data_IF_297544615329
#
_entry.id   IF_297544615329
#
_cell.length_a   1.000
_cell.length_b   1.000
_cell.length_c   1.000
_cell.angle_alpha   90.00
_cell.angle_beta   90.00
_cell.angle_gamma   90.00
#
_symmetry.space_group_name_H-M   'P 1'
#
loop_
_entity.id
_entity.type
_entity.pdbx_description
1 polymer ?
#
# COMPACT_ATOMS: atom_id res chain seq x y z
N UNK A 1 1.88 26.64 6.44
CA UNK A 1 1.83 25.40 6.06
C UNK A 1 2.57 24.58 5.05
N UNK A 2 3.23 23.68 5.08
CA UNK A 2 4.10 23.32 4.14
C UNK A 2 3.65 22.12 3.02
N UNK A 3 3.74 22.28 1.82
CA UNK A 3 2.67 22.40 0.66
C UNK A 3 3.24 20.47 0.50
N UNK A 4 1.84 19.57 0.12
CA UNK A 4 1.52 18.22 0.16
C UNK A 4 1.23 17.89 -1.20
N UNK A 5 2.58 17.16 -1.35
CA UNK A 5 2.42 17.09 -3.30
C UNK A 5 2.98 15.47 -3.31
N UNK A 6 2.36 14.70 -4.66
CA UNK A 6 2.46 13.16 -4.31
C UNK A 6 3.33 13.15 -5.51
N UNK A 7 4.60 12.32 -5.78
CA UNK A 7 5.20 11.80 -6.46
C UNK A 7 5.12 10.53 -7.18
N UNK A 8 5.08 10.05 -8.55
CA UNK A 8 5.42 8.64 -8.68
C UNK A 8 6.95 7.81 -8.03
N UNK A 9 7.01 7.02 -7.88
CA UNK A 9 8.24 6.16 -7.50
C UNK A 9 8.81 5.40 -8.76
N UNK A 10 10.25 6.64 -9.73
CA UNK A 10 10.62 6.46 -10.65
C UNK A 10 12.15 6.32 -10.49
N UNK A 11 12.63 6.29 -9.60
CA UNK A 11 14.47 5.92 -9.27
C UNK A 11 14.64 5.41 -8.39
N UNK A 12 15.83 4.63 -8.35
CA UNK A 12 16.18 3.79 -6.89
C UNK A 12 16.43 4.64 -6.02
N UNK A 13 16.52 6.32 -5.84
CA UNK A 13 16.46 6.69 -4.77
C UNK A 13 15.10 7.05 -4.54
N UNK A 14 14.18 7.10 -5.21
CA UNK A 14 12.70 6.95 -4.60
C UNK A 14 12.33 5.93 -4.04
N UNK A 15 12.66 4.51 -5.19
CA UNK A 15 12.70 3.25 -4.15
C UNK A 15 13.13 2.93 -2.69
N UNK A 16 14.51 3.59 -2.69
CA UNK A 16 14.83 4.20 -1.25
C UNK A 16 14.38 4.25 -0.09
N UNK A 17 13.46 5.29 -0.70
CA UNK A 17 12.87 6.60 0.34
C UNK A 17 11.62 5.59 0.60
N UNK A 18 10.45 4.82 -0.65
CA UNK A 18 9.79 3.65 -0.13
C UNK A 18 10.08 3.04 0.29
N UNK A 19 11.29 1.96 0.85
CA UNK A 19 11.54 0.98 1.09
C UNK A 19 11.46 1.14 2.76
N UNK A 20 12.01 2.92 3.17
CA UNK A 20 12.22 3.01 4.20
C UNK A 20 11.30 3.66 5.34
N UNK A 21 10.04 4.14 4.33
CA UNK A 21 9.37 4.79 5.01
C UNK A 21 8.83 3.88 6.18
N UNK A 22 8.54 2.52 5.95
CA UNK A 22 7.99 1.75 7.17
C UNK A 22 8.78 1.95 7.90
N UNK A 23 10.47 1.50 8.24
CA UNK A 23 10.85 1.80 9.37
C UNK A 23 10.80 2.73 9.95
N UNK A 24 10.56 3.94 9.65
CA UNK A 24 10.89 5.26 10.31
C UNK A 24 9.22 5.83 10.66
N UNK A 25 8.10 4.70 10.62
CA UNK A 25 7.22 5.15 10.70
C UNK A 25 6.47 3.79 12.45
N UNK A 26 6.98 2.57 12.45
CA UNK A 26 6.88 1.67 13.26
C UNK A 26 8.47 2.15 13.96
N UNK A 27 9.34 2.98 14.27
CA UNK A 27 10.83 2.95 14.70
C UNK A 27 10.41 2.09 15.99
N UNK A 28 9.07 2.84 16.52
CA UNK A 28 8.84 2.55 18.77
C UNK A 28 7.86 1.45 18.69
N UNK A 29 7.99 0.73 17.34
CA UNK A 29 6.83 -0.95 17.17
C UNK A 29 7.82 -2.03 17.55
N UNK A 30 7.97 -2.67 19.09
CA UNK A 30 8.48 -3.63 19.03
C UNK A 30 7.62 -4.54 18.18
N UNK A 31 7.24 -4.35 17.94
CA UNK A 31 6.20 -5.83 16.68
C UNK A 31 6.59 -5.36 15.39
N UNK A 32 7.11 -4.53 15.05
CA UNK A 32 7.18 -4.64 13.81
C UNK A 32 8.87 -5.51 12.96
N UNK A 33 8.26 -6.05 12.29
CA UNK A 33 9.30 -7.31 11.50
C UNK A 33 9.73 -6.32 10.44
N UNK A 34 11.14 -5.60 9.50
CA UNK A 34 11.77 -5.20 8.50
C UNK A 34 11.41 -5.87 7.24
N UNK A 35 10.70 -6.00 6.52
CA UNK A 35 10.83 -7.36 4.88
C UNK A 35 12.18 -6.92 4.35
N UNK A 36 12.60 -8.14 3.66
CA UNK A 36 13.64 -8.59 3.26
C UNK A 36 13.94 -7.68 1.79
N UNK A 37 15.32 -7.10 2.30
CA UNK A 37 15.26 -5.77 0.87
C UNK A 37 15.44 -6.27 -0.31
N UNK A 38 16.02 -7.76 -0.23
CA UNK A 38 16.17 -8.09 -1.78
C UNK A 38 14.68 -8.49 -2.44
N UNK A 39 14.07 -9.28 -1.14
CA UNK A 39 12.53 -9.02 -1.96
C UNK A 39 11.66 -8.03 -2.29
N UNK A 40 12.03 -6.93 -1.58
CA UNK A 40 11.21 -6.04 -2.05
C UNK A 40 11.81 -5.52 -3.18
N UNK A 41 13.12 -5.41 -3.44
CA UNK A 41 13.91 -5.39 -4.66
C UNK A 41 13.45 -6.11 -5.72
N UNK A 42 13.48 -7.22 -5.76
CA UNK A 42 12.57 -8.25 -6.46
C UNK A 42 11.43 -7.71 -7.21
N UNK A 43 10.57 -7.60 -5.97
CA UNK A 43 8.69 -7.36 -6.58
C UNK A 43 8.78 -6.27 -7.36
N UNK A 44 9.76 -4.95 -6.83
CA UNK A 44 9.07 -3.66 -7.76
C UNK A 44 9.90 -4.06 -8.87
N UNK A 45 10.60 -4.93 -9.27
CA UNK A 45 11.65 -5.07 -10.88
C UNK A 45 10.76 -5.41 -11.64
N UNK A 46 10.19 -4.63 -12.38
CA UNK A 46 9.01 -4.82 -13.90
C UNK A 46 9.80 -5.94 -14.51
N UNK A 47 11.24 -6.23 -14.60
CA UNK A 47 11.69 -7.16 -15.63
C UNK A 47 11.63 -8.17 -14.54
N UNK A 48 11.72 -8.34 -13.63
CA UNK A 48 12.36 -10.05 -12.70
C UNK A 48 11.05 -10.41 -12.34
N UNK A 49 9.82 -9.90 -11.62
CA UNK A 49 8.88 -10.53 -11.00
C UNK A 49 7.77 -10.69 -12.11
N UNK A 50 7.49 -11.87 -12.19
CA UNK A 50 6.82 -12.53 -12.83
C UNK A 50 5.12 -11.79 -13.25
N UNK A 51 4.61 -11.14 -11.89
CA UNK A 51 3.21 -10.22 -11.56
C UNK A 51 3.11 -9.39 -12.89
N UNK A 52 4.54 -9.25 -13.43
CA UNK A 52 4.30 -7.72 -14.43
C UNK A 52 4.09 -8.64 -15.98
N UNK A 53 3.59 -9.82 -16.22
CA UNK A 53 3.01 -10.25 -16.73
C UNK A 53 1.86 -10.35 -17.15
N UNK A 54 1.07 -10.20 -15.94
CA UNK A 54 -0.42 -9.90 -15.90
C UNK A 54 -0.91 -8.95 -15.30
N UNK A 55 0.01 -7.49 -15.00
CA UNK A 55 -0.73 -7.18 -14.11
C UNK A 55 0.35 -5.96 -14.19
N UNK A 56 -0.15 -4.77 -13.80
CA UNK A 56 0.92 -3.30 -13.64
C UNK A 56 0.69 -2.73 -12.42
N UNK A 57 1.89 -2.00 -11.57
CA UNK A 57 1.66 -1.18 -10.72
C UNK A 57 2.45 -0.39 -10.86
N UNK A 58 1.49 0.93 -9.59
CA UNK A 58 2.74 2.46 -10.04
C UNK A 58 2.70 2.65 -8.22
N UNK A 59 3.75 3.00 -7.78
CA UNK A 59 4.42 3.28 -6.54
C UNK A 59 4.54 4.80 -6.44
N UNK A 60 3.89 5.43 -5.51
CA UNK A 60 3.67 6.76 -4.96
C UNK A 60 4.12 6.74 -3.90
N UNK A 61 4.53 8.20 -3.79
CA UNK A 61 5.45 8.95 -2.30
C UNK A 61 4.39 10.55 -1.47
N UNK A 62 4.06 10.36 -0.56
CA UNK A 62 3.62 11.92 -0.34
C UNK A 62 4.91 12.51 0.19
N UNK A 63 5.13 14.04 -0.49
CA UNK A 63 5.84 14.62 0.52
C UNK A 63 5.11 16.09 1.21
N UNK A 64 5.52 16.11 2.18
CA UNK A 64 5.41 17.32 3.18
C UNK A 64 6.53 17.89 3.30
N UNK A 65 6.63 18.99 2.03
CA UNK A 65 8.01 19.93 1.96
C UNK A 65 9.46 19.08 1.45
N UNK A 66 10.46 18.59 1.98
CA UNK A 66 10.95 17.50 1.61
C UNK A 66 11.04 16.20 2.61
N UNK A 67 10.34 16.29 3.25
CA UNK A 67 9.81 14.55 4.45
C UNK A 67 9.04 14.02 3.30
N UNK A 68 9.18 12.74 3.36
CA UNK A 68 8.06 11.54 3.36
C UNK A 68 7.20 11.44 4.41
N UNK A 69 6.00 11.77 3.64
CA UNK A 69 4.72 11.27 5.14
C UNK A 69 3.87 10.13 4.58
N UNK A 70 3.82 9.73 3.36
CA UNK A 70 3.17 8.13 3.39
C UNK A 70 4.11 7.66 2.00
N UNK A 71 2.96 6.43 1.67
CA UNK A 71 3.35 5.84 0.35
C UNK A 71 2.20 4.96 -0.07
N UNK A 72 1.80 4.54 -0.95
CA UNK A 72 1.00 3.57 -1.67
C UNK A 72 1.51 3.33 -2.72
N UNK A 73 0.77 1.93 -2.96
CA UNK A 73 1.05 1.05 -4.31
C UNK A 73 -0.50 0.79 -5.30
N UNK A 74 -0.67 1.18 -6.18
CA UNK A 74 -1.95 1.09 -7.38
C UNK A 74 -1.68 0.06 -8.06
N UNK A 75 -2.33 -0.89 -8.26
CA UNK A 75 -2.01 -2.32 -8.56
C UNK A 75 -3.00 -2.77 -9.42
N UNK A 76 -2.93 -2.89 -10.85
CA UNK A 76 -3.59 -3.64 -12.04
C UNK A 76 -3.37 -4.82 -12.11
N UNK A 77 -4.31 -6.08 -11.58
CA UNK A 77 -4.09 -7.63 -12.07
C UNK A 77 -4.86 -8.00 -12.99
N UNK A 78 -4.47 -7.62 -14.30
CA UNK A 78 -5.53 -8.20 -15.64
C UNK A 78 -5.47 -9.96 -15.13
N UNK A 79 -5.05 -10.87 -14.82
CA UNK A 79 -5.32 -12.11 -14.79
C UNK A 79 -6.85 -12.56 -13.80
N UNK A 80 -6.24 -11.36 -12.59
CA UNK A 80 -7.38 -11.56 -11.65
C UNK A 80 -8.94 -10.86 -12.17
N UNK A 81 -8.77 -9.74 -13.04
CA UNK A 81 -10.35 -9.16 -13.50
C UNK A 81 -10.37 -10.47 -15.04
N UNK A 82 -9.42 -11.27 -15.59
CA UNK A 82 -10.51 -12.33 -16.57
C UNK A 82 -10.99 -13.11 -15.91
N UNK A 83 -10.33 -13.75 -14.59
CA UNK A 83 -10.60 -15.11 -13.79
C UNK A 83 -12.07 -14.27 -13.40
N UNK A 84 -12.02 -13.29 -13.09
CA UNK A 84 -13.29 -12.79 -11.72
C UNK A 84 -13.94 -12.31 -12.56
N UNK A 85 -14.39 -11.99 -13.88
CA UNK A 85 -15.26 -11.10 -14.44
C UNK A 85 -14.99 -10.11 -13.96
N UNK A 86 -14.43 -9.31 -13.44
CA UNK A 86 -14.39 -7.97 -12.93
C UNK A 86 -13.53 -6.71 -13.25
N UNK A 87 -13.60 -5.42 -12.76
CA UNK A 87 -12.97 -4.67 -13.14
C UNK A 87 -12.30 -4.02 -12.18
N UNK A 88 -11.56 -4.72 -11.03
CA UNK A 88 -11.36 -4.41 -9.74
C UNK A 88 -9.35 -3.64 -9.79
N UNK A 89 -9.68 -3.00 -9.13
CA UNK A 89 -8.23 -2.49 -9.08
C UNK A 89 -7.73 -2.59 -7.79
N UNK A 90 -6.38 -2.79 -7.16
CA UNK A 90 -6.08 -2.82 -5.85
C UNK A 90 -4.92 -1.71 -5.15
N UNK A 91 -4.78 -1.78 -3.93
CA UNK A 91 -4.06 -0.69 -3.68
C UNK A 91 -3.38 -1.71 -2.09
N UNK A 92 -1.75 -1.58 -2.02
CA UNK A 92 -1.13 -2.02 -1.54
C UNK A 92 -0.46 -1.02 -0.86
N UNK A 93 0.78 -1.72 0.18
CA UNK A 93 1.56 -1.18 0.97
C UNK A 93 1.78 0.55 1.57
N UNK A 94 0.34 0.83 2.01
CA UNK A 94 -0.50 2.08 2.50
C UNK A 94 0.21 2.08 3.54
N UNK A 95 1.28 3.09 3.39
CA UNK A 95 1.79 3.50 4.97
C UNK A 95 1.74 5.50 4.80
N UNK A 96 1.16 5.82 6.07
CA UNK A 96 0.90 7.40 6.50
C UNK A 96 1.52 7.24 7.55
N UNK A 97 2.15 8.90 8.00
CA UNK A 97 1.97 9.30 9.11
C UNK A 97 -0.10 9.48 9.40
N UNK A 98 -0.36 10.14 10.29
CA UNK A 98 -1.47 10.54 10.98
C UNK A 98 -1.61 11.84 10.08
N UNK A 99 -2.51 11.80 9.07
CA UNK A 99 -2.30 12.90 8.47
C UNK A 99 -3.24 12.31 7.59
N UNK A 100 -4.62 12.82 7.43
CA UNK A 100 -5.88 12.12 7.00
C UNK A 100 -5.85 13.40 5.17
N UNK A 101 -5.06 14.41 5.10
CA UNK A 101 -4.81 15.32 3.92
C UNK A 101 -3.93 14.11 3.16
N UNK A 102 -2.98 13.82 3.40
CA UNK A 102 -1.78 12.63 3.19
C UNK A 102 -2.38 11.69 2.54
N UNK A 103 -3.21 10.69 3.77
CA UNK A 103 -4.11 9.64 3.09
C UNK A 103 -4.91 10.13 1.98
N UNK A 104 -5.55 10.86 2.51
CA UNK A 104 -7.11 11.18 0.93
C UNK A 104 -5.72 11.46 -0.43
N UNK A 105 -4.84 11.91 -0.51
CA UNK A 105 -4.40 12.37 -1.68
C UNK A 105 -3.57 11.00 -2.16
N UNK A 106 -3.11 10.36 -0.64
CA UNK A 106 -2.33 9.53 -1.61
C UNK A 106 -3.75 8.19 -2.47
N UNK A 107 -4.71 8.00 -1.53
CA UNK A 107 -5.59 7.41 -2.11
C UNK A 107 -6.58 7.93 -3.41
N UNK A 108 -6.83 9.06 -3.82
CA UNK A 108 -6.99 9.51 -4.58
C UNK A 108 -6.15 9.35 -5.78
N UNK A 109 -5.01 9.42 -5.56
CA UNK A 109 -4.08 9.15 -6.49
C UNK A 109 -3.90 8.02 -7.14
N UNK A 110 -4.10 7.00 -6.57
CA UNK A 110 -4.26 5.23 -6.71
C UNK A 110 -5.39 5.17 -7.68
N UNK A 111 -6.77 5.65 -7.02
CA UNK A 111 -7.63 5.40 -7.55
C UNK A 111 -8.13 6.19 -9.22
N UNK A 112 -7.26 7.42 -9.09
CA UNK A 112 -7.09 7.79 -10.49
C UNK A 112 -6.19 7.30 -11.48
N UNK A 113 -4.99 6.43 -11.38
CA UNK A 113 -4.43 5.63 -11.96
C UNK A 113 -4.78 4.53 -12.35
N UNK A 114 -5.70 3.80 -11.47
CA UNK A 114 -6.92 2.81 -12.13
C UNK A 114 -7.84 3.24 -12.89
N UNK A 115 -8.59 4.08 -13.06
CA UNK A 115 -9.57 4.24 -13.19
C UNK A 115 -9.49 5.03 -14.64
N UNK A 116 -7.75 5.38 -15.04
CA UNK A 116 -7.17 5.43 -16.73
C UNK A 116 -6.72 4.45 -16.86
N UNK A 117 -7.02 3.18 -15.96
CA UNK A 117 -6.88 1.96 -16.80
C UNK A 117 -8.49 1.14 -16.96
N UNK A 118 -9.38 1.92 -16.84
CA UNK A 118 -10.77 1.58 -17.20
C UNK A 118 -11.07 0.67 -15.68
N UNK A 119 -10.58 0.40 -14.43
CA UNK A 119 -10.87 -0.04 -13.94
C UNK A 119 -12.35 0.70 -12.90
N UNK A 120 -13.18 0.07 -12.21
CA UNK A 120 -14.22 0.54 -12.02
C UNK A 120 -14.38 0.25 -10.50
N UNK A 121 -13.80 -0.41 -9.48
CA UNK A 121 -13.74 -0.93 -8.23
C UNK A 121 -12.17 -0.76 -7.66
N UNK A 122 -11.81 -0.48 -6.16
CA UNK A 122 -10.50 -0.41 -5.84
C UNK A 122 -10.86 -0.96 -4.24
N UNK A 123 -10.03 -2.15 -4.28
CA UNK A 123 -9.80 -3.01 -2.68
C UNK A 123 -8.74 -3.02 -2.22
N UNK A 124 -8.01 -2.86 -1.33
CA UNK A 124 -7.02 -3.05 -0.19
C UNK A 124 -7.31 -1.97 0.99
N UNK A 125 -6.13 -2.24 1.58
CA UNK A 125 -5.18 -2.82 1.05
C UNK A 125 -5.07 -4.52 1.16
N UNK A 126 -4.09 -4.67 0.15
CA UNK A 126 -3.52 -6.05 -0.18
C UNK A 126 -2.18 -5.84 0.29
N UNK A 127 -1.45 -6.94 0.56
CA UNK A 127 -0.39 -7.10 0.78
C UNK A 127 0.11 -7.44 -0.86
N UNK A 128 1.47 -6.39 -0.85
CA UNK A 128 2.14 -6.49 -2.25
C UNK A 128 2.95 -7.87 -2.71
N UNK A 129 2.95 -8.70 -1.39
CA UNK A 129 3.12 -10.17 -1.34
C UNK A 129 2.18 -11.10 -1.43
N UNK A 130 1.55 -11.65 -2.99
CA UNK A 130 0.71 -12.20 -2.99
C UNK A 130 0.82 -13.67 -2.49
N UNK A 131 1.81 -14.75 -1.41
CA UNK A 131 2.12 -15.29 -0.79
C UNK A 131 2.09 -15.57 0.89
N UNK A 132 1.86 -14.61 1.49
CA UNK A 132 2.36 -14.57 3.01
C UNK A 132 1.76 -13.67 3.86
N UNK A 133 1.25 -12.77 3.27
CA UNK A 133 0.59 -11.91 4.46
C UNK A 133 -1.23 -12.01 4.40
N UNK A 134 -1.52 -11.92 5.37
CA UNK A 134 -3.02 -11.39 5.25
C UNK A 134 -3.82 -10.48 4.69
N UNK A 135 -4.40 -10.37 3.64
CA UNK A 135 -5.00 -8.90 3.59
C UNK A 135 -5.29 -8.20 4.47
N UNK A 136 -5.34 -7.16 4.18
CA UNK A 136 -6.62 -6.06 5.32
C UNK A 136 -5.56 -4.96 6.23
N UNK A 137 -6.19 -4.35 7.06
CA UNK A 137 -5.87 -3.53 7.85
C UNK A 137 -6.63 -4.35 9.28
N UNK A 138 -5.33 -4.59 10.26
CA UNK A 138 -5.54 -4.82 11.69
C UNK A 138 -6.51 -3.72 11.93
N UNK A 139 -7.45 -3.91 12.65
CA UNK A 139 -8.37 -3.25 13.13
C UNK A 139 -8.77 -3.61 14.83
N UNK A 140 -8.13 -4.95 15.29
CA UNK A 140 -8.65 -5.38 17.03
C UNK A 140 -7.24 -6.19 17.13
N UNK A 141 -7.21 -6.47 18.37
CA UNK A 141 -6.06 -7.08 18.69
C UNK A 141 -4.74 -6.69 18.47
N UNK A 142 -4.09 -5.32 18.59
CA UNK A 142 -2.85 -5.08 18.66
C UNK A 142 -2.52 -5.44 19.89
N UNK A 143 -2.71 -5.38 21.22
CA UNK A 143 -1.96 -6.22 22.36
C UNK A 143 -1.34 -7.65 22.03
N UNK A 144 -1.61 -8.46 20.77
CA UNK A 144 -0.78 -9.40 20.35
C UNK A 144 0.22 -9.41 19.39
N UNK A 145 1.05 -10.54 19.96
CA UNK A 145 2.57 -10.15 19.33
C UNK A 145 1.80 -11.07 17.91
N UNK A 146 2.37 -10.07 16.33
CA UNK A 146 2.05 -10.08 15.14
C UNK A 146 2.31 -11.93 14.95
N UNK A 147 0.94 -12.58 14.55
CA UNK A 147 1.55 -13.86 14.25
C UNK A 147 2.03 -14.01 12.80
N UNK A 148 2.81 -14.92 12.96
CA UNK A 148 3.76 -15.02 11.33
C UNK A 148 2.82 -15.05 10.41
N UNK A 149 2.85 -14.32 9.19
CA UNK A 149 2.45 -14.01 8.26
C UNK A 149 1.04 -12.95 7.89
N UNK A 150 0.56 -12.17 9.30
CA UNK A 150 -0.55 -11.08 9.75
C UNK A 150 -0.27 -9.48 9.14
N UNK A 151 -0.81 -9.00 8.49
CA UNK A 151 -0.71 -7.57 8.17
C UNK A 151 -0.90 -6.65 9.56
N UNK A 152 0.22 -5.92 9.66
CA UNK A 152 0.69 -5.35 10.56
C UNK A 152 0.51 -3.57 10.52
N UNK A 153 -0.26 -2.96 10.91
CA UNK A 153 -0.84 -1.87 10.61
C UNK A 153 -1.01 -0.87 11.92
N UNK A 154 -0.96 0.43 11.37
CA UNK A 154 -1.16 1.21 12.86
C UNK A 154 -2.46 2.01 13.21
N UNK A 155 -2.89 1.36 14.55
CA UNK A 155 -4.15 1.96 15.06
C UNK A 155 -5.15 2.53 14.13
N UNK A 156 -4.43 3.69 13.51
CA UNK A 156 -5.08 5.03 12.48
C UNK A 156 -5.58 4.53 11.84
N UNK A 157 -4.80 3.43 10.86
CA UNK A 157 -4.64 3.43 9.31
C UNK A 157 -6.11 3.10 8.62
N UNK A 158 -6.94 2.57 9.89
CA UNK A 158 -8.41 2.24 9.22
C UNK A 158 -8.99 3.43 9.17
N UNK A 159 -8.97 4.51 10.34
CA UNK A 159 -9.76 5.99 10.26
C UNK A 159 -9.37 6.75 9.08
N UNK A 160 -7.84 6.65 8.91
CA UNK A 160 -7.55 7.29 7.86
C UNK A 160 -8.16 6.67 6.44
N UNK A 161 -8.05 5.57 6.19
CA UNK A 161 -8.70 4.80 4.86
C UNK A 161 -10.28 5.02 4.56
N UNK A 162 -10.64 5.28 5.95
CA UNK A 162 -12.28 5.03 5.66
C UNK A 162 -13.17 6.85 6.02
N UNK A 163 -11.81 7.71 6.40
CA UNK A 163 -11.73 8.87 6.18
C UNK A 163 -11.70 9.62 4.86
N UNK A 164 -10.97 8.86 3.62
CA UNK A 164 -10.71 9.17 2.51
C UNK A 164 -11.79 8.35 1.38
N UNK A 165 -13.06 8.18 2.10
CA UNK A 165 -14.14 7.53 1.83
C UNK A 165 -14.60 5.70 1.36
N UNK A 166 -13.28 5.35 1.49
CA UNK A 166 -12.99 4.01 1.50
C UNK A 166 -14.53 3.31 2.41
N UNK A 167 -14.78 1.98 2.21
CA UNK A 167 -15.78 1.59 3.12
C UNK A 167 -15.56 -0.11 2.87
N UNK A 168 -15.40 -0.61 4.19
CA UNK A 168 -14.92 -1.96 4.35
C UNK A 168 -15.78 -3.13 3.39
N UNK A 169 -15.06 -3.49 2.71
CA UNK A 169 -14.91 -5.00 2.10
C UNK A 169 -15.90 -6.17 2.82
N UNK A 170 -14.81 -6.60 3.61
CA UNK A 170 -15.00 -7.62 4.02
C UNK A 170 -14.57 -8.00 5.41
N UNK A 171 -14.88 -9.55 6.53
CA UNK A 171 -13.73 -9.36 7.83
C UNK A 171 -13.27 -10.51 7.35
N UNK A 172 -12.13 -10.62 7.70
CA UNK A 172 -10.90 -11.83 7.71
C UNK A 172 -10.02 -12.00 8.90
N UNK A 173 -9.99 -13.42 9.00
CA UNK A 173 -9.87 -13.65 10.21
C UNK A 173 -8.36 -14.42 10.23
N UNK A 174 -7.61 -13.83 10.65
CA UNK A 174 -6.30 -14.68 10.87
C UNK A 174 -5.34 -15.56 12.69
#
# INVERSE_FOLDING_TARGET
METLEIKPVKTGADLRKFFNLPGKLYKDDPAYVEPLRMDLKKMFNKKKDPFYKHGDAQSYLAYRGKKVVGSIVAIENTAYNEYQKSKTGFFASFECIDDPEAAGKLLKTAESWLKERRLTQVIGPLSFSTENISPGILIKGFEYPPYLLTAHALPYYAALVEGAGHKKAMDTVS
#
